data_IF_380373807934
#
_entry.id   IF_380373807934
#
_cell.length_a   1.000
_cell.length_b   1.000
_cell.length_c   1.000
_cell.angle_alpha   90.00
_cell.angle_beta   90.00
_cell.angle_gamma   90.00
#
_symmetry.space_group_name_H-M   'P 1'
#
loop_
_entity.id
_entity.type
_entity.pdbx_description
1 polymer ?
#
# COMPACT_ATOMS: atom_id res chain seq x y z
N UNK A 1 -1.44 -18.27 1.75
CA UNK A 1 -0.79 -18.60 3.06
C UNK A 1 0.45 -17.51 3.33
N UNK A 2 1.25 -17.26 2.41
CA UNK A 2 2.27 -16.28 2.84
C UNK A 2 2.17 -14.72 3.82
N UNK A 3 0.57 -14.41 3.23
CA UNK A 3 0.18 -12.54 4.61
C UNK A 3 0.75 -12.92 5.70
N UNK A 4 0.25 -14.43 6.52
CA UNK A 4 0.31 -14.63 7.77
C UNK A 4 1.06 -14.84 8.00
N UNK A 5 2.04 -15.62 7.80
CA UNK A 5 3.67 -15.77 8.42
C UNK A 5 4.67 -14.56 8.03
N UNK A 6 4.30 -13.44 6.83
CA UNK A 6 4.73 -12.27 6.29
C UNK A 6 4.11 -11.13 7.86
N UNK A 7 3.29 -11.46 8.15
CA UNK A 7 2.45 -10.46 9.45
C UNK A 7 3.25 -11.00 10.62
N UNK A 8 3.01 -12.12 10.82
CA UNK A 8 3.83 -12.81 11.96
C UNK A 8 5.17 -12.01 12.25
N UNK A 9 6.15 -12.13 10.94
CA UNK A 9 7.80 -12.22 10.99
C UNK A 9 7.66 -10.79 11.25
N UNK A 10 6.67 -9.81 10.65
CA UNK A 10 6.81 -8.28 10.89
C UNK A 10 5.60 -7.74 12.26
N UNK A 11 5.27 -8.72 13.10
CA UNK A 11 4.85 -8.11 13.93
C UNK A 11 4.66 -7.22 14.58
N UNK A 12 5.94 -6.02 14.75
CA UNK A 12 6.04 -5.34 15.39
C UNK A 12 6.39 -3.97 14.33
N UNK A 13 6.29 -4.45 12.70
CA UNK A 13 6.73 -3.20 12.38
C UNK A 13 5.53 -2.71 11.56
N UNK A 14 5.14 -0.99 11.89
CA UNK A 14 4.58 -0.42 11.48
C UNK A 14 4.68 0.18 10.45
N UNK A 15 5.66 0.21 9.80
CA UNK A 15 6.52 0.77 8.44
C UNK A 15 5.40 -0.37 7.48
N UNK A 16 5.78 0.85 5.98
CA UNK A 16 5.64 0.09 4.64
C UNK A 16 4.34 0.22 4.59
N UNK A 17 3.07 -0.93 3.81
CA UNK A 17 2.08 -1.43 3.39
C UNK A 17 1.27 -2.41 3.42
N UNK A 18 0.32 -2.99 3.55
CA UNK A 18 -0.35 -3.87 3.68
C UNK A 18 -1.83 -4.35 2.68
N UNK A 19 -1.72 -4.63 1.55
CA UNK A 19 -3.32 -5.05 0.58
C UNK A 19 -4.11 -5.12 1.22
N UNK A 20 -5.31 -5.07 0.68
CA UNK A 20 -6.46 -5.61 0.60
C UNK A 20 -6.48 -7.11 1.14
N UNK A 21 -5.81 -8.07 0.29
CA UNK A 21 -5.77 -9.29 0.18
C UNK A 21 -4.80 -9.53 1.43
N UNK A 22 -3.58 -8.79 1.32
CA UNK A 22 -3.41 -9.34 2.91
C UNK A 22 -3.81 -9.15 4.29
N UNK A 23 -4.61 -8.01 4.64
CA UNK A 23 -5.02 -7.55 5.48
C UNK A 23 -6.34 -8.97 5.60
N UNK A 24 -7.07 -8.86 4.84
CA UNK A 24 -8.20 -9.70 5.11
C UNK A 24 -7.53 -11.55 4.89
N UNK A 25 -6.68 -11.69 4.63
CA UNK A 25 -6.11 -13.00 4.83
C UNK A 25 -5.36 -13.56 6.14
N UNK A 26 -4.86 -12.34 6.50
CA UNK A 26 -4.54 -12.35 7.62
C UNK A 26 -5.70 -12.21 8.85
N UNK A 27 -6.74 -11.29 8.87
CA UNK A 27 -7.50 -10.96 9.41
C UNK A 27 -8.26 -12.84 9.71
N UNK A 28 -8.75 -13.30 8.16
CA UNK A 28 -9.51 -14.72 8.23
C UNK A 28 -8.81 -15.51 8.93
N UNK A 29 -7.34 -15.65 8.62
CA UNK A 29 -6.63 -17.03 9.62
C UNK A 29 -6.43 -16.39 11.43
N UNK A 30 -5.80 -15.08 11.58
CA UNK A 30 -6.41 -15.11 13.03
C UNK A 30 -7.73 -14.98 13.72
N UNK A 31 -8.91 -14.82 12.86
CA UNK A 31 -10.26 -15.41 13.49
C UNK A 31 -10.45 -16.99 13.66
N UNK A 32 -10.03 -17.81 12.59
CA UNK A 32 -9.80 -19.12 12.34
C UNK A 32 -9.14 -19.61 13.36
N UNK A 33 -8.12 -19.41 14.01
CA UNK A 33 -7.54 -19.36 14.90
C UNK A 33 -7.74 -19.35 16.64
N UNK A 34 -8.37 -17.93 16.60
CA UNK A 34 -9.96 -18.12 17.85
C UNK A 34 -10.34 -18.46 18.30
N UNK A 35 -11.06 -19.09 16.79
CA UNK A 35 -12.28 -19.94 16.97
C UNK A 35 -11.90 -21.20 17.41
N UNK A 36 -10.76 -21.89 16.74
CA UNK A 36 -10.28 -23.36 17.23
C UNK A 36 -9.30 -23.21 18.90
N UNK A 37 -8.96 -21.95 18.80
CA UNK A 37 -8.40 -21.62 20.23
C UNK A 37 -9.77 -21.72 21.63
N UNK A 38 -10.83 -21.41 20.54
CA UNK A 38 -12.30 -21.34 21.99
C UNK A 38 -12.50 -22.73 21.88
N UNK A 39 -12.59 -23.34 20.62
CA UNK A 39 -12.89 -24.40 21.00
C UNK A 39 -12.17 -25.76 21.66
N UNK A 40 -10.64 -25.70 21.98
CA UNK A 40 -10.19 -26.01 22.80
C UNK A 40 -10.55 -25.61 24.11
N UNK A 41 -10.76 -24.82 24.74
CA UNK A 41 -11.24 -24.21 25.84
C UNK A 41 -12.40 -24.95 26.83
N UNK A 42 -13.44 -25.14 25.79
CA UNK A 42 -14.44 -25.57 25.74
C UNK A 42 -14.28 -27.16 25.49
N UNK A 43 -13.68 -27.47 24.94
CA UNK A 43 -13.44 -29.30 24.63
C UNK A 43 -12.48 -29.92 25.70
N UNK A 44 -11.84 -28.94 26.66
CA UNK A 44 -10.32 -29.12 27.63
C UNK A 44 -11.01 -29.10 28.63
N UNK A 45 -11.80 -28.24 28.82
CA UNK A 45 -12.51 -27.89 30.60
C UNK A 45 -11.75 -26.71 30.98
N UNK A 46 -11.01 -25.52 30.12
CA UNK A 46 -10.53 -24.59 30.42
C UNK A 46 -12.02 -23.34 30.15
N UNK A 47 -12.87 -23.51 30.27
CA UNK A 47 -13.86 -22.38 29.41
C UNK A 47 -14.60 -22.35 30.64
N UNK A 48 -14.45 -21.54 31.58
CA UNK A 48 -15.41 -21.06 32.45
C UNK A 48 -16.35 -19.33 32.43
N UNK A 49 -17.61 -19.05 33.06
CA UNK A 49 -18.16 -18.28 32.81
C UNK A 49 -17.99 -16.79 31.98
N UNK A 50 -16.57 -16.69 32.50
CA UNK A 50 -16.28 -15.03 32.52
C UNK A 50 -14.80 -15.44 31.42
N UNK A 51 -13.99 -16.74 31.25
CA UNK A 51 -12.69 -17.10 30.91
C UNK A 51 -12.14 -18.25 29.94
N UNK A 52 -12.07 -17.22 29.01
CA UNK A 52 -11.45 -18.02 27.62
C UNK A 52 -9.44 -18.64 27.85
N UNK A 53 -8.92 -19.32 28.65
CA UNK A 53 -7.53 -19.35 28.44
C UNK A 53 -6.66 -19.40 27.69
N UNK A 54 -6.97 -20.13 26.37
CA UNK A 54 -6.34 -20.75 25.63
C UNK A 54 -6.65 -19.48 24.39
N UNK A 55 -7.94 -19.13 24.13
CA UNK A 55 -8.44 -18.21 22.97
C UNK A 55 -7.99 -17.36 23.62
N UNK A 56 -7.90 -16.32 24.82
CA UNK A 56 -7.24 -15.07 25.60
C UNK A 56 -5.51 -15.59 25.01
N UNK A 57 -4.66 -16.33 25.52
CA UNK A 57 -3.38 -16.50 25.00
C UNK A 57 -3.16 -16.26 23.53
N UNK A 58 -4.01 -16.63 22.97
CA UNK A 58 -3.97 -16.58 21.30
C UNK A 58 -4.66 -15.00 20.90
N UNK A 59 -5.37 -14.26 21.80
CA UNK A 59 -5.77 -13.33 21.41
C UNK A 59 -4.77 -11.92 21.40
N UNK A 60 -3.99 -12.17 22.48
CA UNK A 60 -2.77 -11.63 23.42
C UNK A 60 -1.64 -11.59 22.32
N UNK A 61 -1.31 -12.47 21.70
CA UNK A 61 0.17 -13.15 20.65
C UNK A 61 -0.12 -12.34 19.22
N UNK A 62 -1.80 -11.80 19.28
CA UNK A 62 -1.88 -11.27 17.88
C UNK A 62 -2.35 -9.81 17.85
N UNK A 63 -2.43 -9.56 19.46
CA UNK A 63 -2.87 -8.17 19.59
C UNK A 63 -1.16 -7.22 19.05
N UNK A 64 -0.45 -6.98 18.64
CA UNK A 64 0.41 -6.29 17.96
C UNK A 64 0.67 -6.92 16.95
N UNK A 65 0.42 -7.98 15.96
CA UNK A 65 0.65 -8.15 14.97
C UNK A 65 -0.74 -7.36 14.03
N UNK A 66 -1.96 -7.47 15.27
CA UNK A 66 -3.11 -7.01 14.23
C UNK A 66 -3.32 -5.43 14.16
N UNK A 67 -2.49 -4.88 15.32
CA UNK A 67 -2.31 -3.65 15.84
C UNK A 67 -1.44 -3.01 14.30
N UNK A 68 -0.58 -3.55 14.24
CA UNK A 68 0.77 -3.55 13.18
C UNK A 68 0.07 -3.56 11.21
N UNK A 69 -0.35 -4.47 11.20
CA UNK A 69 -0.98 -4.88 9.88
C UNK A 69 -2.23 -3.99 9.73
N UNK A 70 -3.10 -3.59 10.67
CA UNK A 70 -4.28 -2.10 10.90
C UNK A 70 -3.46 -0.69 10.15
N UNK A 71 -2.40 -0.57 10.50
CA UNK A 71 -1.38 0.70 10.74
C UNK A 71 -0.89 0.61 9.15
N UNK A 72 -0.33 -0.89 8.70
CA UNK A 72 -0.26 -1.01 7.42
C UNK A 72 -0.83 -0.94 6.33
N UNK A 73 -2.55 -1.11 6.79
CA UNK A 73 -3.30 -1.08 5.98
C UNK A 73 -3.73 0.18 5.38
N UNK A 74 -4.03 1.20 6.49
CA UNK A 74 -4.08 2.74 7.09
C UNK A 74 -2.84 3.40 5.60
N UNK A 75 -1.69 2.85 5.99
CA UNK A 75 -1.08 3.30 5.20
C UNK A 75 -1.19 3.15 3.45
N UNK A 76 -1.83 2.10 3.08
CA UNK A 76 -2.21 1.71 1.73
C UNK A 76 -2.78 2.57 1.00
N UNK A 77 -3.58 3.00 1.65
CA UNK A 77 -4.43 3.86 1.66
C UNK A 77 -4.14 5.53 1.80
N UNK A 78 -3.21 5.94 1.68
CA UNK A 78 -2.32 6.82 2.08
C UNK A 78 -2.94 7.81 3.36
N UNK A 79 -3.35 6.96 4.43
CA UNK A 79 -3.52 7.53 5.46
C UNK A 79 -2.82 7.21 6.78
N UNK A 80 -2.70 8.12 7.40
CA UNK A 80 -1.66 8.18 8.98
C UNK A 80 -2.40 6.60 9.81
N UNK A 81 -1.40 6.05 10.42
CA UNK A 81 -1.63 4.91 11.51
C UNK A 81 -2.57 5.55 13.04
N UNK A 82 -2.74 6.94 13.47
CA UNK A 82 -3.14 7.59 14.07
C UNK A 82 -5.32 7.41 13.71
N UNK A 83 -5.31 6.85 12.52
CA UNK A 83 -6.66 6.55 11.99
C UNK A 83 -7.52 5.47 12.85
N UNK A 84 -6.40 4.58 13.53
CA UNK A 84 -6.55 3.21 14.41
C UNK A 84 -7.80 3.59 15.35
N UNK A 85 -7.26 5.25 15.80
CA UNK A 85 -8.31 5.45 17.54
C UNK A 85 -9.31 5.26 17.00
N UNK A 86 -9.93 5.57 16.01
CA UNK A 86 -11.12 5.45 15.64
C UNK A 86 -11.84 4.39 15.87
N UNK A 87 -11.16 3.21 15.85
CA UNK A 87 -11.63 1.75 16.53
C UNK A 87 -12.69 1.88 18.05
N UNK A 88 -12.27 2.90 18.86
CA UNK A 88 -12.86 3.25 20.04
C UNK A 88 -13.89 4.57 20.02
N UNK A 89 -14.40 4.40 19.00
CA UNK A 89 -15.64 5.61 18.64
C UNK A 89 -16.62 4.49 18.05
N UNK A 90 -18.22 4.19 19.51
CA UNK A 90 -18.80 3.10 18.41
C UNK A 90 -19.17 3.39 17.86
N UNK A 91 -20.36 2.23 17.03
CA UNK A 91 -20.79 2.46 15.74
C UNK A 91 -20.08 3.34 14.24
N UNK A 92 -19.70 4.62 14.44
CA UNK A 92 -19.26 5.17 13.55
C UNK A 92 -18.58 5.20 13.03
N UNK A 93 -16.96 4.91 13.91
CA UNK A 93 -15.48 4.62 13.94
C UNK A 93 -15.50 2.87 13.73
N UNK A 94 -16.30 1.93 13.75
CA UNK A 94 -16.34 1.19 13.44
C UNK A 94 -16.59 0.64 11.86
N UNK A 95 -17.94 1.84 11.21
CA UNK A 95 -17.81 2.03 9.72
C UNK A 95 -16.99 2.43 9.30
N UNK A 96 -16.75 3.50 9.43
CA UNK A 96 -15.52 3.89 8.60
C UNK A 96 -13.92 3.59 8.94
N UNK A 97 -13.86 2.30 9.94
CA UNK A 97 -12.39 1.65 9.57
C UNK A 97 -13.08 0.19 8.74
N UNK A 98 -14.21 -0.31 8.55
CA UNK A 98 -14.59 -1.37 7.30
C UNK A 98 -14.54 -0.41 6.37
N UNK A 99 -14.74 0.69 6.01
CA UNK A 99 -14.64 1.66 5.07
C UNK A 99 -13.67 1.51 4.05
N UNK A 100 -12.65 2.47 4.63
CA UNK A 100 -11.02 1.86 4.88
C UNK A 100 -10.21 0.50 4.49
N UNK A 101 -10.69 -0.40 5.41
CA UNK A 101 -10.08 -2.06 5.16
C UNK A 101 -11.01 -2.49 3.81
N UNK A 102 -11.87 -1.99 3.21
CA UNK A 102 -12.31 -1.86 1.71
C UNK A 102 -11.90 -1.37 1.02
N UNK A 103 -11.17 -0.23 1.05
CA UNK A 103 -10.94 0.90 -0.10
C UNK A 103 -10.00 0.34 -0.92
N UNK A 104 -10.00 0.40 -2.12
CA UNK A 104 -8.69 0.08 -3.13
C UNK A 104 -7.28 0.42 -2.46
N UNK A 105 -6.20 -0.18 -2.57
CA UNK A 105 -4.41 0.54 -2.24
C UNK A 105 -4.46 1.83 -3.08
N UNK A 106 -3.68 2.95 -2.50
CA UNK A 106 -3.58 3.56 -3.70
C UNK A 106 -2.16 3.39 -4.70
N UNK A 107 -3.05 4.01 -6.31
CA UNK A 107 -1.59 3.45 -7.25
C UNK A 107 -0.47 3.93 -7.00
N UNK A 108 0.73 3.06 -7.10
CA UNK A 108 1.67 3.78 -7.22
C UNK A 108 2.71 3.77 -6.24
N UNK A 109 3.47 4.39 -5.53
CA UNK A 109 4.06 4.74 -4.85
C UNK A 109 3.52 6.08 -3.70
N UNK A 110 2.95 6.04 -2.45
CA UNK A 110 2.64 6.83 -0.96
C UNK A 110 3.78 7.06 -0.36
N UNK A 111 3.26 8.19 0.48
CA UNK A 111 4.02 8.49 1.77
C UNK A 111 4.82 6.96 2.68
N UNK A 112 4.49 5.70 2.22
CA UNK A 112 4.86 4.96 3.18
C UNK A 112 5.39 3.95 2.33
N UNK A 113 5.91 4.41 1.14
CA UNK A 113 6.47 3.70 -0.14
C UNK A 113 6.17 3.00 -1.01
N UNK A 114 6.28 2.09 -2.30
CA UNK A 114 5.75 1.56 -3.32
C UNK A 114 4.72 0.25 -2.46
N UNK A 115 4.02 -0.01 -3.71
CA UNK A 115 2.64 -0.79 -3.46
C UNK A 115 3.49 -1.97 -3.27
N UNK A 116 3.14 -2.67 -2.20
CA UNK A 116 3.58 -4.09 -1.86
C UNK A 116 3.47 -5.76 -3.29
N UNK A 117 4.78 -6.03 -3.95
CA UNK A 117 4.56 -6.66 -5.26
C UNK A 117 4.62 -5.92 -6.17
N UNK A 118 4.90 -4.39 -6.27
CA UNK A 118 5.43 -3.38 -7.54
C UNK A 118 6.56 -3.92 -7.50
N UNK A 119 6.87 -4.76 -8.78
CA UNK A 119 8.84 -4.99 -8.73
C UNK A 119 9.03 -3.03 -9.08
N UNK A 120 10.40 -2.88 -8.25
CA UNK A 120 10.62 -2.01 -8.43
C UNK A 120 11.15 -1.70 -10.05
N UNK A 121 10.74 -1.35 -10.57
CA UNK A 121 10.82 -1.70 -12.30
C UNK A 121 12.44 -0.45 -12.01
N UNK A 122 13.60 -0.75 -12.76
CA UNK A 122 14.65 -0.12 -12.00
C UNK A 122 14.32 0.92 -13.44
N UNK A 123 13.23 0.74 -14.70
CA UNK A 123 13.00 2.34 -15.41
C UNK A 123 11.82 3.20 -14.61
N UNK A 124 10.76 2.77 -12.91
CA UNK A 124 10.29 3.45 -12.46
C UNK A 124 10.60 4.33 -11.98
N UNK A 125 12.20 4.15 -11.05
CA UNK A 125 12.88 5.08 -10.48
C UNK A 125 13.74 6.13 -11.09
N UNK A 126 13.56 5.64 -12.41
CA UNK A 126 14.29 6.09 -13.37
C UNK A 126 13.61 7.21 -14.10
N UNK A 127 11.96 7.55 -14.01
CA UNK A 127 11.00 8.27 -13.72
C UNK A 127 10.54 9.11 -13.24
N UNK A 128 10.85 8.55 -11.94
CA UNK A 128 10.27 9.37 -11.07
C UNK A 128 11.35 10.76 -10.09
N UNK A 129 12.40 10.70 -10.85
CA UNK A 129 13.99 11.70 -10.16
C UNK A 129 13.97 12.20 -11.83
N UNK A 130 13.56 11.75 -12.94
CA UNK A 130 14.03 12.75 -14.22
C UNK A 130 13.28 13.76 -14.24
N UNK A 131 11.68 13.80 -13.63
CA UNK A 131 10.62 15.29 -14.32
C UNK A 131 11.38 16.35 -13.14
N UNK A 132 11.66 17.38 -14.18
CA UNK A 132 11.39 19.06 -14.44
C UNK A 132 11.43 18.77 -15.20
N UNK A 133 10.92 17.98 -16.72
CA UNK A 133 10.15 18.66 -18.14
C UNK A 133 8.88 19.79 -17.79
N UNK A 134 9.01 20.80 -17.93
CA UNK A 134 8.09 21.97 -17.93
C UNK A 134 7.52 21.42 -18.63
N UNK A 135 5.71 21.71 -18.80
CA UNK A 135 4.87 21.66 -19.33
C UNK A 135 5.52 22.20 -20.59
N UNK A 136 6.26 23.36 -20.90
CA UNK A 136 7.02 24.43 -21.77
C UNK A 136 7.52 23.31 -23.25
N UNK A 137 8.32 22.07 -22.66
CA UNK A 137 9.46 21.33 -23.51
C UNK A 137 8.35 20.48 -24.07
N UNK A 138 7.90 19.68 -23.36
CA UNK A 138 6.75 19.08 -24.00
C UNK A 138 5.71 19.39 -25.27
N UNK A 139 5.05 20.50 -24.91
CA UNK A 139 4.43 21.46 -25.84
C UNK A 139 5.43 21.74 -27.09
N UNK A 140 6.45 21.99 -26.81
CA UNK A 140 7.49 22.47 -27.99
C UNK A 140 8.00 20.94 -28.97
N UNK A 141 8.36 19.99 -28.11
CA UNK A 141 8.34 18.81 -28.60
C UNK A 141 7.61 18.19 -29.51
N UNK A 142 6.15 18.25 -28.73
CA UNK A 142 4.82 17.98 -29.66
C UNK A 142 4.59 18.68 -30.85
N UNK A 143 4.98 20.00 -31.04
CA UNK A 143 5.03 20.67 -31.96
C UNK A 143 6.18 21.04 -32.77
N UNK A 144 7.32 20.01 -32.57
CA UNK A 144 8.17 19.50 -34.17
C UNK A 144 7.68 18.86 -34.37
N UNK A 145 7.55 17.39 -33.58
CA UNK A 145 7.10 16.25 -34.09
C UNK A 145 5.71 16.65 -35.73
N UNK A 146 4.77 17.34 -35.07
CA UNK A 146 3.42 18.06 -35.56
C UNK A 146 4.36 18.42 -37.34
N UNK A 147 5.21 19.42 -36.54
CA UNK A 147 6.32 19.95 -37.88
C UNK A 147 6.78 19.02 -38.91
N UNK A 148 7.04 18.09 -38.74
CA UNK A 148 7.91 16.73 -39.34
C UNK A 148 6.64 15.91 -40.02
N UNK A 149 5.51 16.13 -39.25
CA UNK A 149 4.50 14.97 -39.68
C UNK A 149 3.96 16.16 -40.93
N UNK A 150 3.69 17.68 -40.78
CA UNK A 150 3.53 18.15 -42.21
C UNK A 150 4.43 18.48 -42.89
N UNK A 151 5.89 17.67 -43.20
CA UNK A 151 7.11 18.33 -43.98
C UNK A 151 7.65 19.20 -43.65
N UNK A 152 7.23 20.38 -43.12
CA UNK A 152 7.27 21.75 -42.61
C UNK A 152 8.90 21.52 -42.70
N UNK A 153 9.28 20.25 -41.94
CA UNK A 153 10.88 20.64 -41.88
C UNK A 153 11.50 18.84 -41.69
N UNK A 154 12.85 19.24 -42.31
CA UNK A 154 13.59 17.32 -42.78
C UNK A 154 14.24 16.82 -41.32
N UNK A 155 14.26 15.78 -41.15
CA UNK A 155 14.29 14.65 -40.23
C UNK A 155 15.69 15.07 -39.48
N UNK A 156 16.47 15.49 -40.70
CA UNK A 156 17.87 16.03 -40.22
C UNK A 156 17.59 17.48 -39.29
N UNK A 157 16.94 18.36 -39.30
CA UNK A 157 16.17 19.56 -38.60
C UNK A 157 15.77 18.97 -37.36
N UNK A 158 14.71 17.97 -37.64
CA UNK A 158 14.57 17.91 -36.60
C UNK A 158 14.94 17.47 -35.05
N UNK A 159 16.08 16.31 -35.82
CA UNK A 159 16.41 15.79 -34.74
C UNK A 159 17.92 16.70 -34.28
N UNK A 160 18.12 17.99 -34.81
CA UNK A 160 18.75 18.97 -34.42
C UNK A 160 17.69 20.20 -33.13
N UNK A 161 16.88 20.22 -33.43
CA UNK A 161 15.91 20.86 -32.73
C UNK A 161 15.63 20.54 -31.62
N UNK A 162 15.25 18.98 -31.59
CA UNK A 162 14.35 18.19 -30.37
C UNK A 162 16.57 17.74 -29.51
N UNK A 163 17.47 17.70 -30.06
CA UNK A 163 18.57 17.85 -29.07
C UNK A 163 18.95 19.29 -28.61
N UNK A 164 18.81 20.55 -28.99
CA UNK A 164 18.67 21.74 -28.82
C UNK A 164 17.63 21.70 -27.25
N UNK A 165 16.34 21.53 -28.02
CA UNK A 165 15.09 21.36 -26.64
C UNK A 165 15.54 20.38 -25.21
N UNK A 166 16.30 19.10 -25.51
CA UNK A 166 16.56 18.14 -24.63
C UNK A 166 17.98 19.05 -23.60
N UNK A 167 18.43 19.37 -24.33
CA UNK A 167 19.84 20.11 -23.40
C UNK A 167 19.44 20.99 -22.83
N UNK A 168 18.55 22.24 -23.16
CA UNK A 168 18.04 22.90 -22.35
C UNK A 168 17.17 22.47 -20.92
N UNK A 169 16.48 21.56 -21.31
CA UNK A 169 15.93 20.55 -20.27
C UNK A 169 16.19 20.19 -18.93
N UNK A 170 17.89 19.48 -19.59
CA UNK A 170 18.78 19.29 -18.49
C UNK A 170 19.98 19.81 -17.86
N UNK A 171 19.62 21.35 -18.00
CA UNK A 171 20.72 22.26 -17.89
C UNK A 171 19.94 23.37 -16.69
#
# INVERSE_FOLDING_TARGET
MNAYLDAMRRYATFSGRSTRSQFWLYTLIAFLLLCVAAMFDVALGFADEETLVIAGIVYLAHLIPTLAVTVRRLHDIDRTGWWVLMAFVPLVGLIVMLVFFCTPSTPGANRFGHAPGAVASPYAAAGASSAPSSPAHLDQLEKLASLRASGAIDDGEFERMKADVLKRATS
#
